data_IF_270998267797
#
_entry.id   IF_270998267797
#
_cell.length_a   1.000
_cell.length_b   1.000
_cell.length_c   1.000
_cell.angle_alpha   90.00
_cell.angle_beta   90.00
_cell.angle_gamma   90.00
#
_symmetry.space_group_name_H-M   'P 1'
#
loop_
_entity.id
_entity.type
_entity.pdbx_description
1 polymer ?
#
# COMPACT_ATOMS: atom_id res chain seq x y z
N UNK A 1 -12.66 -3.96 11.79
CA UNK A 1 -11.93 -3.16 10.09
C UNK A 1 -11.59 -1.34 10.82
N UNK A 2 -10.50 -1.23 9.84
CA UNK A 2 -10.11 0.05 9.93
C UNK A 2 -11.79 1.45 9.27
N UNK A 3 -11.89 0.48 8.44
CA UNK A 3 -13.21 1.31 8.09
C UNK A 3 -14.40 1.56 8.24
N UNK A 4 -14.73 0.38 9.03
CA UNK A 4 -16.02 0.07 9.90
C UNK A 4 -15.58 1.23 11.07
N UNK A 5 -14.35 1.07 11.42
CA UNK A 5 -14.76 1.65 13.02
C UNK A 5 -14.40 3.32 12.63
N UNK A 6 -12.91 4.02 11.58
CA UNK A 6 -13.80 5.40 11.04
C UNK A 6 -14.76 5.52 10.97
N UNK A 7 -15.58 4.90 9.77
CA UNK A 7 -17.03 5.27 10.30
C UNK A 7 -18.26 5.51 11.04
N UNK A 8 -17.96 4.47 12.48
CA UNK A 8 -18.17 4.42 13.98
C UNK A 8 -17.74 5.87 14.44
N UNK A 9 -16.75 6.42 13.48
CA UNK A 9 -16.07 8.31 13.71
C UNK A 9 -16.91 8.92 13.14
N UNK A 10 -17.50 8.41 12.53
CA UNK A 10 -18.59 9.87 11.70
C UNK A 10 -17.63 9.90 9.91
N UNK A 11 -16.63 9.13 9.82
CA UNK A 11 -16.05 9.27 9.10
C UNK A 11 -17.00 8.86 7.62
N UNK A 12 -16.74 9.51 6.68
CA UNK A 12 -17.50 9.59 5.13
C UNK A 12 -16.22 8.06 4.49
N UNK A 13 -16.58 6.66 4.56
CA UNK A 13 -15.50 5.82 4.05
C UNK A 13 -15.96 5.47 2.30
N UNK A 14 -14.47 5.53 1.83
CA UNK A 14 -14.33 5.43 0.03
C UNK A 14 -13.03 4.25 -0.05
N UNK A 15 -13.78 3.59 -0.91
CA UNK A 15 -12.87 2.24 -1.70
C UNK A 15 -12.28 2.61 -3.31
N UNK A 16 -11.01 3.14 -3.54
CA UNK A 16 -10.98 3.44 -5.22
C UNK A 16 -10.05 1.99 -5.24
N UNK A 17 -10.65 2.04 -6.67
CA UNK A 17 -9.51 0.91 -7.85
C UNK A 17 -10.01 1.17 -9.06
N UNK A 18 -9.03 1.66 -10.14
CA UNK A 18 -9.84 2.12 -11.78
C UNK A 18 -9.80 1.07 -12.40
N UNK A 19 -10.40 -0.45 -11.89
CA UNK A 19 -10.37 -1.61 -12.73
C UNK A 19 -11.63 -2.10 -12.40
N UNK A 20 -11.57 -3.12 -12.94
CA UNK A 20 -13.52 -3.70 -12.64
C UNK A 20 -13.64 -4.83 -11.19
N UNK A 21 -14.88 -4.26 -11.05
CA UNK A 21 -15.25 -4.26 -9.69
C UNK A 21 -15.38 -5.79 -9.15
N UNK A 22 -14.98 -6.62 -9.73
CA UNK A 22 -15.46 -8.44 -9.60
C UNK A 22 -13.87 -8.21 -9.43
N UNK A 23 -12.78 -7.68 -9.66
CA UNK A 23 -11.43 -8.68 -9.56
C UNK A 23 -11.17 -8.12 -8.10
N UNK A 24 -10.97 -9.37 -7.90
CA UNK A 24 -10.62 -10.18 -6.30
C UNK A 24 -11.83 -10.10 -5.43
N UNK A 25 -13.13 -9.85 -6.08
CA UNK A 25 -14.79 -9.67 -5.45
C UNK A 25 -15.12 -8.48 -4.79
N UNK A 26 -14.12 -7.57 -5.09
CA UNK A 26 -14.13 -6.32 -4.29
C UNK A 26 -15.58 -5.64 -4.03
N UNK A 27 -16.10 -5.99 -4.98
CA UNK A 27 -17.58 -5.38 -5.04
C UNK A 27 -18.51 -6.04 -4.17
N UNK A 28 -18.16 -7.15 -3.66
CA UNK A 28 -18.77 -7.78 -2.07
C UNK A 28 -17.83 -7.37 -1.17
N UNK A 29 -16.78 -7.57 -1.37
CA UNK A 29 -16.08 -7.52 -0.24
C UNK A 29 -16.07 -6.21 0.80
N UNK A 30 -15.40 -5.16 -0.03
CA UNK A 30 -15.92 -3.71 0.05
C UNK A 30 -16.86 -3.17 1.13
N UNK A 31 -18.11 -3.91 0.82
CA UNK A 31 -19.55 -3.32 2.10
C UNK A 31 -19.20 -3.88 3.16
N UNK A 32 -18.53 -5.14 3.28
CA UNK A 32 -18.43 -6.12 4.37
C UNK A 32 -17.22 -5.52 5.05
N UNK A 33 -16.08 -5.10 4.67
CA UNK A 33 -15.27 -3.98 5.07
C UNK A 33 -15.81 -2.82 5.77
N UNK A 34 -16.96 -2.74 5.72
CA UNK A 34 -17.60 -0.97 5.71
C UNK A 34 -17.37 -0.28 5.38
N UNK A 35 -17.04 -0.04 3.88
CA UNK A 35 -17.06 1.13 3.19
C UNK A 35 -18.15 1.70 3.09
N UNK A 36 -18.57 3.02 2.80
CA UNK A 36 -19.79 3.39 2.36
C UNK A 36 -19.91 3.66 0.56
N UNK A 37 -18.49 4.04 -0.30
CA UNK A 37 -18.82 4.04 -1.45
C UNK A 37 -17.44 4.04 -2.10
N UNK A 38 -17.78 3.37 -3.29
CA UNK A 38 -16.75 2.55 -4.06
C UNK A 38 -17.12 3.41 -5.30
N UNK A 39 -15.27 3.46 -6.11
CA UNK A 39 -15.19 3.81 -7.65
C UNK A 39 -14.62 2.93 -7.88
N UNK A 40 -15.26 2.84 -9.14
CA UNK A 40 -14.56 1.75 -9.88
C UNK A 40 -14.26 2.05 -11.57
N UNK A 41 -13.65 1.31 -12.38
CA UNK A 41 -13.09 1.98 -13.92
C UNK A 41 -14.49 2.49 -14.43
N UNK A 42 -15.30 2.11 -14.10
CA UNK A 42 -16.88 3.10 -14.68
C UNK A 42 -17.19 4.39 -14.10
N UNK A 43 -16.50 4.39 -13.22
CA UNK A 43 -17.04 5.89 -12.52
C UNK A 43 -15.97 6.72 -12.84
N UNK A 44 -14.55 6.61 -13.16
CA UNK A 44 -13.59 7.73 -13.95
C UNK A 44 -13.88 7.66 -15.55
N UNK A 45 -14.52 9.14 -15.45
CA UNK A 45 -15.06 9.78 -16.71
C UNK A 45 -13.55 10.38 -17.60
N UNK A 46 -13.69 9.84 -18.91
CA UNK A 46 -12.04 9.83 -19.63
C UNK A 46 -11.03 10.08 -18.88
N UNK A 47 -10.82 8.91 -18.13
CA UNK A 47 -9.49 9.50 -17.42
C UNK A 47 -8.19 9.37 -17.96
N UNK A 48 -6.94 10.27 -18.03
CA UNK A 48 -6.25 9.81 -18.01
C UNK A 48 -5.02 8.67 -18.13
N UNK A 49 -4.33 8.34 -19.18
CA UNK A 49 -4.09 6.81 -19.07
C UNK A 49 -2.81 6.77 -19.52
N UNK A 50 -2.24 5.95 -18.92
CA UNK A 50 -0.79 5.74 -19.28
C UNK A 50 -0.33 4.17 -19.86
N UNK A 51 0.04 4.06 -20.99
CA UNK A 51 -0.46 2.29 -21.35
C UNK A 51 -1.97 2.50 -21.53
N UNK A 52 -2.10 1.31 -21.17
CA UNK A 52 -3.70 0.58 -21.38
C UNK A 52 -4.57 1.22 -19.65
N UNK A 53 -3.68 1.25 -18.50
CA UNK A 53 -4.58 1.68 -17.38
C UNK A 53 -4.25 2.77 -17.05
N UNK A 54 -5.61 3.24 -16.39
CA UNK A 54 -5.62 4.56 -15.71
C UNK A 54 -4.51 5.18 -14.84
N UNK A 55 -4.09 6.29 -14.93
CA UNK A 55 -2.74 6.68 -14.45
C UNK A 55 -2.99 7.32 -13.00
N UNK A 56 -1.90 7.07 -11.97
CA UNK A 56 -1.69 7.23 -10.95
C UNK A 56 -2.45 8.05 -10.53
N UNK A 57 -2.11 9.64 -11.26
CA UNK A 57 -2.12 11.19 -11.13
C UNK A 57 -4.29 10.99 -11.24
N UNK A 58 -4.23 10.13 -12.40
CA UNK A 58 -6.19 10.44 -12.17
C UNK A 58 -6.84 10.09 -11.13
N UNK A 59 -6.51 9.14 -10.46
CA UNK A 59 -6.72 8.44 -9.59
C UNK A 59 -6.86 9.59 -8.30
N UNK A 60 -5.85 10.24 -7.84
CA UNK A 60 -5.55 11.45 -7.38
C UNK A 60 -6.48 12.91 -7.62
N UNK A 61 -6.43 12.90 -8.69
CA UNK A 61 -7.53 14.14 -9.24
C UNK A 61 -8.59 13.80 -8.56
N UNK A 62 -9.40 12.26 -8.79
CA UNK A 62 -10.72 12.13 -8.13
C UNK A 62 -10.57 12.07 -6.92
N UNK A 63 -9.39 11.85 -6.11
CA UNK A 63 -9.19 11.57 -4.51
C UNK A 63 -9.62 13.40 -4.56
N UNK A 64 -8.83 13.95 -4.79
CA UNK A 64 -9.18 15.56 -4.46
C UNK A 64 -10.06 16.05 -5.01
N UNK A 65 -11.04 15.68 -6.12
CA UNK A 65 -12.42 16.03 -6.21
C UNK A 65 -13.69 15.69 -5.22
N UNK A 66 -13.14 14.45 -4.54
CA UNK A 66 -14.28 13.99 -3.76
C UNK A 66 -14.13 14.46 -2.61
N UNK A 67 -12.29 15.07 -2.05
CA UNK A 67 -12.14 15.99 -1.06
C UNK A 67 -12.78 17.53 -1.22
N UNK A 68 -13.25 18.24 -2.50
CA UNK A 68 -13.51 19.26 -2.41
C UNK A 68 -15.02 19.12 -2.60
N UNK A 69 -15.87 17.82 -2.73
CA UNK A 69 -17.42 18.64 -2.83
C UNK A 69 -17.51 17.77 -1.94
N UNK A 70 -16.86 17.17 -0.53
CA UNK A 70 -17.46 17.04 0.30
C UNK A 70 -17.67 18.25 1.46
N UNK A 71 -18.72 18.18 2.50
CA UNK A 71 -18.45 19.43 3.49
C UNK A 71 -17.66 19.86 4.23
N UNK A 72 -16.85 21.02 4.61
CA UNK A 72 -15.64 21.35 5.09
C UNK A 72 -15.29 20.61 6.21
N UNK A 73 -16.11 20.17 7.25
CA UNK A 73 -15.85 20.06 8.75
C UNK A 73 -16.07 18.11 8.60
N UNK A 74 -16.29 17.58 7.24
CA UNK A 74 -16.27 15.92 7.33
C UNK A 74 -15.14 15.28 7.07
N UNK A 75 -15.23 14.39 7.94
CA UNK A 75 -14.13 13.62 8.24
C UNK A 75 -13.74 12.69 6.83
N UNK A 76 -12.77 12.30 5.93
CA UNK A 76 -12.75 11.34 5.64
C UNK A 76 -11.74 10.18 5.42
N UNK A 77 -12.13 9.36 4.61
CA UNK A 77 -10.88 8.10 4.57
C UNK A 77 -11.29 7.19 3.51
N UNK A 78 -10.08 7.09 2.61
CA UNK A 78 -9.99 6.84 1.22
C UNK A 78 -8.82 5.72 1.53
N UNK A 79 -9.21 4.49 0.72
CA UNK A 79 -8.43 3.52 0.42
C UNK A 79 -8.73 3.57 -1.12
N UNK A 80 -7.05 3.45 -1.62
CA UNK A 80 -7.21 3.60 -3.25
C UNK A 80 -6.04 2.82 -3.10
N UNK A 81 -6.58 1.79 -4.71
CA UNK A 81 -5.70 0.37 -5.36
C UNK A 81 -5.44 1.09 -6.73
N UNK A 82 -4.17 2.08 -6.91
CA UNK A 82 -3.64 1.71 -8.42
C UNK A 82 -3.81 0.78 -9.32
N UNK A 83 -3.46 1.35 -10.35
CA UNK A 83 -3.25 0.19 -11.68
C UNK A 83 -2.10 0.36 -12.75
N UNK A 84 -1.49 1.96 -12.56
CA UNK A 84 -0.95 2.73 -13.67
C UNK A 84 0.60 1.30 -13.68
N UNK A 85 0.73 0.83 -12.61
CA UNK A 85 1.82 -0.13 -12.96
C UNK A 85 1.70 -1.80 -13.25
N UNK A 86 0.78 -2.09 -13.42
CA UNK A 86 0.18 -3.54 -13.21
C UNK A 86 1.07 -4.17 -14.55
N UNK A 87 2.12 -5.37 -14.58
CA UNK A 87 2.37 -5.64 -15.33
C UNK A 87 1.51 -6.19 -16.90
N UNK A 88 2.02 -6.47 -17.67
CA UNK A 88 3.49 -6.81 -18.19
C UNK A 88 3.94 -5.52 -18.57
N UNK A 89 5.89 -5.66 -18.31
CA UNK A 89 6.14 -4.26 -18.82
C UNK A 89 7.13 -4.55 -20.41
N UNK A 90 6.75 -5.42 -20.54
CA UNK A 90 7.35 -5.85 -22.17
C UNK A 90 6.54 -5.28 -23.32
N UNK A 91 5.42 -4.97 -23.10
CA UNK A 91 4.29 -4.20 -24.47
C UNK A 91 5.18 -2.75 -24.58
N UNK A 92 5.20 -2.60 -25.92
CA UNK A 92 4.84 -1.00 -26.28
C UNK A 92 3.55 -0.27 -26.46
N UNK A 93 3.75 0.93 -26.22
CA UNK A 93 2.51 1.80 -26.39
C UNK A 93 2.59 3.26 -27.10
N UNK A 94 1.86 3.25 -27.89
CA UNK A 94 1.97 5.17 -28.26
C UNK A 94 2.11 5.60 -27.94
N UNK A 95 1.56 6.07 -26.41
CA UNK A 95 1.35 7.00 -25.43
C UNK A 95 2.26 6.64 -24.17
N UNK A 96 3.13 5.67 -24.32
CA UNK A 96 4.11 5.69 -23.21
C UNK A 96 6.07 5.22 -23.83
N UNK A 97 6.67 6.29 -23.76
CA UNK A 97 7.99 6.03 -24.18
C UNK A 97 9.33 6.14 -22.65
N UNK A 98 9.71 4.72 -22.16
CA UNK A 98 10.78 4.87 -21.52
C UNK A 98 11.68 6.22 -21.60
N UNK A 99 12.20 6.68 -20.70
CA UNK A 99 13.05 7.86 -20.37
C UNK A 99 14.06 7.18 -19.20
N UNK A 100 14.32 6.21 -19.00
CA UNK A 100 15.18 5.75 -17.41
C UNK A 100 15.62 4.09 -18.52
N UNK A 101 17.16 4.84 -18.35
CA UNK A 101 17.81 3.38 -18.85
C UNK A 101 18.35 3.01 -17.95
N UNK A 102 18.61 1.90 -17.81
CA UNK A 102 19.60 1.08 -16.47
C UNK A 102 21.33 1.03 -17.18
N UNK A 103 21.90 1.65 -16.87
CA UNK A 103 23.77 0.83 -16.79
C UNK A 103 23.97 -0.83 -16.63
N UNK A 104 25.02 -1.11 -17.83
CA UNK A 104 24.66 -2.37 -17.54
C UNK A 104 24.00 -3.45 -17.98
N UNK A 105 22.75 -3.05 -17.77
CA UNK A 105 21.61 -3.67 -18.43
C UNK A 105 21.06 -3.26 -19.65
N UNK A 106 20.54 -4.49 -20.22
CA UNK A 106 19.81 -4.42 -22.16
C UNK A 106 18.38 -4.83 -21.79
N UNK A 107 17.57 -4.63 -20.10
CA UNK A 107 16.58 -4.84 -19.68
C UNK A 107 15.28 -4.13 -20.09
N UNK A 108 14.62 -4.30 -21.06
CA UNK A 108 13.36 -3.41 -21.80
C UNK A 108 12.59 -3.38 -20.54
N UNK A 109 12.06 -4.27 -19.97
CA UNK A 109 11.32 -4.66 -18.61
C UNK A 109 11.70 -3.82 -17.52
N UNK A 110 13.16 -3.92 -17.33
CA UNK A 110 13.76 -3.51 -15.77
C UNK A 110 13.45 -1.57 -17.04
N UNK A 111 13.52 -1.13 -17.37
CA UNK A 111 13.76 0.70 -18.31
C UNK A 111 12.23 0.88 -17.87
N UNK A 112 11.49 0.13 -18.33
CA UNK A 112 9.67 0.15 -18.36
C UNK A 112 9.53 0.37 -17.32
N UNK A 113 9.83 -0.21 -16.70
CA UNK A 113 9.26 -0.35 -15.15
C UNK A 113 9.57 0.77 -14.61
N UNK A 114 10.68 1.26 -14.64
CA UNK A 114 11.63 2.40 -13.66
C UNK A 114 11.35 3.20 -13.87
N UNK A 115 10.58 3.84 -15.81
CA UNK A 115 10.07 5.27 -16.28
C UNK A 115 8.78 5.24 -14.91
N UNK A 116 7.91 4.25 -15.16
CA UNK A 116 6.76 4.04 -14.71
C UNK A 116 6.68 4.50 -13.16
N UNK A 117 7.45 3.96 -12.49
CA UNK A 117 7.62 4.24 -11.00
C UNK A 117 8.17 5.66 -11.47
N UNK A 118 8.98 6.46 -11.87
CA UNK A 118 9.21 7.76 -11.91
C UNK A 118 7.47 8.89 -11.71
N UNK A 119 7.26 8.23 -12.99
CA UNK A 119 5.80 9.18 -13.12
C UNK A 119 4.73 9.15 -12.07
N UNK A 120 4.72 7.36 -11.75
CA UNK A 120 3.81 7.33 -10.23
C UNK A 120 4.92 8.32 -9.14
N UNK A 121 5.76 8.67 -9.16
CA UNK A 121 6.63 9.50 -7.80
C UNK A 121 5.86 10.94 -8.30
N UNK A 122 5.86 11.58 -9.33
CA UNK A 122 5.70 12.68 -10.01
C UNK A 122 3.98 12.88 -9.36
N UNK A 123 3.65 11.76 -9.46
CA UNK A 123 2.17 11.88 -9.15
C UNK A 123 1.88 12.12 -7.28
N UNK A 124 2.63 11.29 -6.96
CA UNK A 124 2.71 11.12 -5.34
C UNK A 124 3.05 12.60 -4.76
N UNK A 125 4.11 13.34 -5.52
CA UNK A 125 4.60 14.83 -5.57
C UNK A 125 3.44 15.40 -5.48
N UNK A 126 2.51 15.46 -6.76
CA UNK A 126 1.49 16.16 -7.09
C UNK A 126 0.20 16.21 -5.95
N UNK A 127 -0.13 14.94 -5.25
CA UNK A 127 -1.16 14.73 -4.23
C UNK A 127 -0.59 15.44 -2.88
N UNK A 128 1.16 14.74 -2.57
CA UNK A 128 1.24 15.61 -1.27
C UNK A 128 0.93 17.45 -1.38
N UNK A 129 1.41 17.98 -2.64
CA UNK A 129 1.50 18.88 -2.75
C UNK A 129 0.28 19.48 -2.47
N UNK A 130 -0.76 19.35 -3.09
CA UNK A 130 -2.49 19.46 -3.03
C UNK A 130 -2.71 19.47 -1.20
N UNK A 131 -2.15 18.26 -0.45
CA UNK A 131 -2.82 18.16 0.67
C UNK A 131 -2.34 18.90 1.78
N UNK A 132 -0.39 19.32 1.46
CA UNK A 132 0.11 20.34 2.18
C UNK A 132 -0.34 21.73 2.26
N UNK A 133 -1.44 22.15 1.09
CA UNK A 133 -1.75 23.58 1.23
C UNK A 133 -3.21 23.02 1.99
N UNK A 134 -4.10 21.77 2.25
CA UNK A 134 -5.19 21.57 2.86
C UNK A 134 -5.17 22.17 3.97
N UNK A 135 -6.18 22.73 4.40
CA UNK A 135 -6.69 23.29 5.83
C UNK A 135 -7.28 22.36 6.53
N UNK A 136 -7.32 20.96 6.02
CA UNK A 136 -7.43 19.79 7.13
C UNK A 136 -6.50 19.17 7.18
N UNK A 137 -6.17 18.26 8.97
CA UNK A 137 -5.61 17.96 9.02
C UNK A 137 -5.31 16.55 8.40
N UNK A 138 -4.33 15.89 7.66
CA UNK A 138 -4.49 15.60 6.19
C UNK A 138 -3.08 13.90 6.44
N UNK A 139 -3.42 12.92 6.86
CA UNK A 139 -1.81 11.86 6.58
C UNK A 139 -2.16 11.10 5.26
N UNK A 140 -1.44 10.70 4.84
CA UNK A 140 -1.34 9.52 3.43
C UNK A 140 -0.37 8.57 3.99
N UNK A 141 -0.87 7.61 4.31
CA UNK A 141 0.24 6.26 3.67
C UNK A 141 -0.02 5.39 2.90
N UNK A 142 1.37 5.67 2.12
CA UNK A 142 1.52 4.74 0.68
C UNK A 142 2.43 3.83 1.08
N UNK A 143 1.97 2.40 0.54
CA UNK A 143 2.88 1.39 0.51
C UNK A 143 2.93 0.70 -0.53
N UNK A 144 4.11 -0.06 -1.31
CA UNK A 144 3.79 -1.33 -2.20
C UNK A 144 2.95 -2.03 -2.20
N UNK A 145 2.32 -2.98 -2.95
CA UNK A 145 1.63 -3.96 -2.23
C UNK A 145 2.53 -5.19 -2.43
N UNK A 146 3.29 -5.23 -3.84
CA UNK A 146 4.43 -6.30 -4.03
C UNK A 146 5.38 -5.89 -4.80
N UNK A 147 6.56 -6.81 -4.89
CA UNK A 147 8.12 -6.59 -5.90
C UNK A 147 7.05 -7.07 -7.24
N UNK A 148 7.85 -6.40 -8.27
CA UNK A 148 7.71 -6.85 -10.10
C UNK A 148 7.75 -8.03 -10.45
N UNK A 149 7.27 -8.78 -11.13
CA UNK A 149 7.61 -9.99 -11.89
C UNK A 149 9.16 -9.84 -12.29
N UNK A 150 9.73 -11.48 -12.22
CA UNK A 150 10.94 -11.85 -11.83
C UNK A 150 11.67 -10.99 -13.75
N UNK A 151 10.75 -10.76 -14.50
CA UNK A 151 10.88 -10.34 -15.67
C UNK A 151 11.93 -9.09 -15.68
N UNK A 152 11.45 -8.47 -14.24
CA UNK A 152 12.51 -6.97 -13.73
C UNK A 152 13.56 -7.24 -12.85
N UNK A 153 13.02 -8.31 -12.11
CA UNK A 153 13.65 -8.64 -10.96
C UNK A 153 15.04 -9.18 -10.80
N UNK A 154 14.73 -10.01 -11.76
CA UNK A 154 16.01 -11.09 -12.01
C UNK A 154 17.10 -10.19 -13.12
N UNK A 155 16.98 -8.84 -13.45
CA UNK A 155 18.02 -7.92 -14.19
C UNK A 155 18.37 -7.63 -12.99
N UNK A 156 18.00 -7.19 -12.04
CA UNK A 156 18.28 -6.18 -10.79
C UNK A 156 19.32 -7.38 -10.15
N UNK A 157 18.70 -8.43 -9.96
CA UNK A 157 20.15 -9.58 -9.36
C UNK A 157 21.19 -9.91 -10.28
N UNK A 158 20.79 -10.00 -11.45
CA UNK A 158 22.37 -10.14 -12.32
C UNK A 158 22.94 -9.05 -12.33
N UNK A 159 22.74 -7.70 -12.09
CA UNK A 159 23.37 -6.86 -11.88
C UNK A 159 23.90 -6.76 -10.43
N UNK A 160 23.59 -7.42 -9.35
CA UNK A 160 24.09 -7.69 -8.48
C UNK A 160 25.06 -8.83 -8.19
N UNK A 161 25.88 -8.99 -9.19
CA UNK A 161 26.13 -10.43 -9.40
C UNK A 161 25.69 -11.62 -8.60
N UNK A 162 24.35 -11.74 -8.72
CA UNK A 162 23.94 -12.52 -8.52
C UNK A 162 22.86 -13.71 -9.59
N UNK A 163 22.31 -15.05 -9.02
CA UNK A 163 21.71 -15.57 -9.85
C UNK A 163 20.20 -15.40 -9.36
N UNK A 164 19.72 -15.41 -9.68
CA UNK A 164 17.66 -15.40 -9.56
C UNK A 164 17.46 -16.24 -8.78
N UNK A 165 17.79 -17.96 -9.43
CA UNK A 165 17.37 -19.09 -8.97
C UNK A 165 18.44 -19.76 -8.08
N UNK A 166 19.00 -18.75 -7.45
CA UNK A 166 20.08 -19.31 -6.37
C UNK A 166 20.45 -18.49 -5.35
N UNK A 167 19.37 -17.87 -4.96
CA UNK A 167 19.41 -16.86 -3.56
C UNK A 167 19.30 -17.45 -2.66
N UNK A 168 19.42 -16.80 -1.57
CA UNK A 168 19.69 -17.37 -0.50
C UNK A 168 18.58 -17.17 0.69
N UNK A 169 18.23 -17.20 1.50
CA UNK A 169 16.57 -16.68 2.18
C UNK A 169 16.81 -15.17 3.21
N UNK A 170 18.32 -14.61 2.93
CA UNK A 170 18.28 -13.17 3.02
C UNK A 170 17.70 -12.64 1.43
N UNK A 171 18.85 -13.01 0.35
CA UNK A 171 18.29 -12.37 -0.86
C UNK A 171 16.55 -12.85 -1.23
N UNK A 172 16.03 -13.56 -0.81
CA UNK A 172 14.47 -13.84 -1.10
C UNK A 172 14.13 -13.41 0.10
N UNK A 173 14.39 -12.82 1.02
CA UNK A 173 14.02 -11.89 1.81
C UNK A 173 13.64 -10.35 1.71
N UNK A 174 14.31 -9.57 0.87
CA UNK A 174 14.58 -8.41 0.46
C UNK A 174 13.63 -8.46 -0.73
N UNK A 175 12.94 -9.88 -1.43
CA UNK A 175 12.00 -9.62 -2.52
C UNK A 175 10.52 -9.37 -2.06
N UNK A 176 10.75 -9.66 -0.57
CA UNK A 176 9.48 -9.31 -0.32
C UNK A 176 9.48 -7.94 0.73
N UNK A 177 10.40 -7.06 0.53
CA UNK A 177 10.61 -5.54 1.21
C UNK A 177 9.86 -4.61 -0.18
N UNK A 178 9.03 -3.69 0.41
CA UNK A 178 8.69 -3.01 -0.35
C UNK A 178 8.67 -1.57 0.61
N UNK A 179 8.77 -0.43 -0.64
CA UNK A 179 8.85 1.09 -0.02
C UNK A 179 6.98 1.25 0.52
N UNK A 180 7.32 2.00 1.76
CA UNK A 180 6.38 2.75 2.24
C UNK A 180 6.50 4.10 2.81
N UNK A 181 5.99 5.00 3.02
CA UNK A 181 5.92 6.15 3.63
C UNK A 181 4.84 6.32 4.44
N UNK A 182 5.19 7.27 5.44
CA UNK A 182 3.75 7.96 5.86
C UNK A 182 3.82 9.66 5.70
N UNK A 183 2.97 10.36 5.39
CA UNK A 183 3.00 11.56 5.00
C UNK A 183 2.00 12.45 5.67
N UNK A 184 1.95 13.59 6.71
CA UNK A 184 1.36 14.73 7.10
C UNK A 184 1.04 16.02 6.46
N UNK A 185 0.69 16.51 6.75
CA UNK A 185 0.59 18.30 7.11
C UNK A 185 0.56 18.79 8.11
N UNK A 186 0.49 18.31 9.20
CA UNK A 186 1.02 18.33 10.75
C UNK A 186 1.95 18.19 11.37
N UNK A 187 2.42 18.40 12.49
CA UNK A 187 3.51 17.16 13.09
C UNK A 187 2.93 16.08 13.98
N UNK A 188 3.09 15.01 13.84
CA UNK A 188 3.26 14.13 14.71
C UNK A 188 4.07 12.99 15.33
N UNK A 189 5.02 13.45 14.62
CA UNK A 189 6.33 13.10 15.64
C UNK A 189 6.87 11.71 15.16
N UNK A 190 6.85 11.75 13.39
CA UNK A 190 6.89 10.81 12.83
C UNK A 190 8.63 10.59 13.13
N UNK A 191 9.05 9.24 12.57
CA UNK A 191 10.47 8.74 12.37
C UNK A 191 10.75 8.13 11.32
N UNK A 192 12.06 8.48 10.55
CA UNK A 192 12.29 7.67 9.57
C UNK A 192 12.99 6.66 9.99
N UNK A 193 13.02 5.90 8.71
CA UNK A 193 13.95 4.34 8.87
C UNK A 193 13.17 3.28 9.46
N UNK A 194 12.00 3.11 10.02
CA UNK A 194 11.06 2.38 9.88
C UNK A 194 10.97 0.90 9.44
N UNK A 195 10.73 -0.18 9.30
CA UNK A 195 10.58 -1.26 9.01
C UNK A 195 9.10 -1.65 10.01
N UNK A 196 8.12 -2.10 9.06
CA UNK A 196 6.76 -2.27 9.60
C UNK A 196 6.45 -3.66 8.55
N UNK A 197 5.44 -3.98 8.79
CA UNK A 197 4.63 -4.85 8.12
C UNK A 197 3.15 -4.12 7.49
N UNK A 198 2.39 -4.46 6.75
CA UNK A 198 0.77 -4.09 5.97
C UNK A 198 0.19 -4.59 7.13
N UNK A 199 0.11 -5.48 7.58
CA UNK A 199 -0.76 -5.92 9.07
C UNK A 199 -1.02 -4.96 10.15
N UNK A 200 0.24 -4.03 10.79
CA UNK A 200 0.19 -2.62 11.54
C UNK A 200 0.13 -1.23 11.37
N UNK A 201 0.01 -1.36 9.34
CA UNK A 201 0.04 0.33 9.36
C UNK A 201 -1.66 1.07 9.65
N UNK A 202 -2.34 0.09 9.62
CA UNK A 202 -3.94 0.37 9.88
C UNK A 202 -3.82 0.89 11.25
N UNK A 203 -3.39 0.71 12.25
CA UNK A 203 -3.53 0.78 13.72
C UNK A 203 -2.03 2.18 13.87
N UNK A 204 -1.34 1.81 13.15
CA UNK A 204 -0.29 3.27 13.05
C UNK A 204 -0.89 4.39 12.36
N UNK A 205 -1.87 4.38 11.33
CA UNK A 205 -2.73 5.29 11.02
C UNK A 205 -3.53 5.99 12.22
N UNK A 206 -4.14 5.19 12.82
CA UNK A 206 -4.73 5.76 13.79
C UNK A 206 -4.17 6.41 14.95
N UNK A 207 -3.19 5.70 15.44
CA UNK A 207 -2.17 6.51 16.44
C UNK A 207 -1.85 7.40 16.38
N UNK A 208 -0.94 7.74 14.92
CA UNK A 208 -0.33 9.26 14.47
C UNK A 208 -1.79 10.11 14.20
N UNK A 209 -2.73 9.92 13.82
CA UNK A 209 -3.91 10.78 13.73
C UNK A 209 -4.77 11.28 15.11
N UNK A 210 -3.95 10.61 15.90
CA UNK A 210 -4.64 10.58 17.31
C UNK A 210 -5.62 9.81 17.26
N UNK A 211 -6.68 9.25 16.73
CA UNK A 211 -7.31 8.35 16.88
C UNK A 211 -8.04 7.45 17.61
N UNK A 212 -9.14 7.02 18.20
CA UNK A 212 -8.82 5.93 19.56
C UNK A 212 -8.65 4.39 18.80
N UNK A 213 -7.95 4.05 19.09
CA UNK A 213 -8.46 2.42 18.88
C UNK A 213 -8.82 1.62 18.94
N UNK A 214 -9.44 0.65 18.64
CA UNK A 214 -10.62 -0.56 18.73
C UNK A 214 -9.55 -1.78 19.35
N UNK A 215 -10.12 -2.78 19.71
CA UNK A 215 -9.39 -3.94 20.67
C UNK A 215 -8.41 -4.33 19.86
N UNK A 216 -8.40 -5.10 18.45
CA UNK A 216 -7.92 -5.69 17.98
C UNK A 216 -6.51 -4.93 17.49
N UNK A 217 -6.79 -3.34 16.54
CA UNK A 217 -6.09 -2.54 17.22
C UNK A 217 -4.92 -2.00 17.45
N UNK A 218 -5.15 -2.06 18.87
CA UNK A 218 -4.53 -1.83 20.26
C UNK A 218 -3.62 -3.53 20.54
N UNK A 219 -4.09 -4.36 20.68
CA UNK A 219 -3.67 -5.76 19.99
C UNK A 219 -1.84 -5.36 19.26
N UNK A 220 -2.43 -5.23 17.64
CA UNK A 220 -1.53 -5.37 16.71
C UNK A 220 -0.63 -4.23 17.39
N UNK A 221 -1.01 -2.78 17.92
CA UNK A 221 0.18 -1.99 18.45
C UNK A 221 1.05 -2.46 19.53
N UNK A 222 0.68 -2.89 20.01
CA UNK A 222 1.25 -4.07 21.77
C UNK A 222 2.00 -5.18 20.75
N UNK A 223 1.48 -5.76 19.56
CA UNK A 223 2.38 -6.81 18.93
C UNK A 223 3.54 -6.23 18.26
N UNK A 224 3.18 -4.86 17.51
CA UNK A 224 4.28 -4.50 16.90
C UNK A 224 5.61 -4.05 17.75
N UNK A 225 5.05 -3.50 18.79
CA UNK A 225 6.44 -2.97 19.80
C UNK A 225 7.14 -4.26 20.08
N UNK A 226 6.76 -5.47 20.19
CA UNK A 226 7.74 -6.73 20.02
C UNK A 226 8.37 -7.25 18.30
N UNK A 227 7.39 -7.35 18.22
CA UNK A 227 7.34 -8.20 16.60
C UNK A 227 7.25 -6.87 15.44
N UNK A 228 7.97 -6.02 15.05
CA UNK A 228 7.86 -4.82 14.38
C UNK A 228 7.32 -5.46 12.72
N UNK A 229 7.77 -7.06 12.44
CA UNK A 229 7.88 -7.37 11.11
C UNK A 229 7.34 -9.06 11.00
N UNK A 230 6.16 -8.91 10.83
CA UNK A 230 5.39 -9.97 10.86
C UNK A 230 5.29 -10.20 9.45
N UNK A 231 5.51 -11.54 9.11
CA UNK A 231 4.94 -12.12 7.58
C UNK A 231 4.59 -13.36 7.42
N UNK A 232 4.26 -13.87 6.40
CA UNK A 232 4.20 -15.75 6.35
C UNK A 232 5.52 -16.60 6.68
N UNK A 233 6.43 -15.74 6.38
CA UNK A 233 7.81 -16.56 6.36
C UNK A 233 8.61 -16.18 7.49
N UNK A 234 9.03 -15.34 8.25
CA UNK A 234 9.81 -14.87 9.03
C UNK A 234 9.13 -13.54 9.49
N UNK A 235 8.93 -13.54 11.08
CA UNK A 235 9.04 -12.38 12.07
C UNK A 235 10.42 -11.59 12.63
N UNK A 236 10.43 -10.67 12.76
CA UNK A 236 11.42 -9.72 13.10
C UNK A 236 11.32 -9.10 14.59
N UNK A 237 12.31 -9.42 15.79
CA UNK A 237 11.60 -8.74 16.93
C UNK A 237 12.13 -6.83 16.85
N UNK A 238 12.25 -7.15 18.13
CA UNK A 238 12.16 -5.39 18.55
C UNK A 238 13.97 -4.89 18.40
N UNK A 239 14.91 -6.06 18.17
CA UNK A 239 16.27 -6.28 18.23
C UNK A 239 16.83 -6.26 16.83
N UNK A 240 15.94 -6.52 16.23
CA UNK A 240 16.15 -7.14 14.75
C UNK A 240 16.35 -8.36 14.05
N UNK A 241 16.34 -8.93 15.27
CA UNK A 241 16.50 -10.72 15.31
C UNK A 241 15.51 -11.12 14.34
N UNK A 242 15.92 -11.54 12.88
CA UNK A 242 14.87 -12.50 11.84
C UNK A 242 14.65 -13.63 11.93
N UNK A 243 13.20 -14.57 12.73
CA UNK A 243 13.67 -16.08 12.38
C UNK A 243 12.51 -16.30 11.76
N UNK A 244 12.67 -17.53 11.42
CA UNK A 244 11.10 -18.58 10.38
C UNK A 244 9.83 -18.43 11.29
N UNK A 245 9.16 -18.04 11.18
CA UNK A 245 7.41 -17.50 11.33
C UNK A 245 7.10 -19.39 12.46
N UNK A 246 7.48 -20.03 11.90
CA UNK A 246 7.18 -21.51 12.64
C UNK A 246 7.83 -21.82 14.33
N UNK A 247 8.92 -21.08 14.17
CA UNK A 247 9.82 -21.29 15.28
C UNK A 247 9.39 -20.15 16.57
N UNK A 248 8.75 -18.89 16.07
CA UNK A 248 7.98 -18.12 17.00
C UNK A 248 6.16 -18.27 16.90
N UNK A 249 5.75 -19.00 16.67
CA UNK A 249 4.47 -19.23 16.25
C UNK A 249 3.98 -19.59 17.98
N UNK A 250 4.41 -20.20 18.90
CA UNK A 250 4.46 -20.04 20.02
C UNK A 250 3.77 -18.58 20.74
N UNK A 251 4.82 -18.00 20.40
CA UNK A 251 4.36 -16.63 21.17
C UNK A 251 3.47 -15.70 19.77
N UNK A 252 3.13 -15.97 18.77
CA UNK A 252 2.30 -15.69 18.27
C UNK A 252 0.44 -16.34 18.09
N UNK A 253 0.67 -16.88 19.01
CA UNK A 253 -0.28 -18.12 19.34
C UNK A 253 -1.75 -17.32 18.89
N UNK A 254 -1.79 -15.93 20.32
CA UNK A 254 -2.57 -15.33 20.63
C UNK A 254 -2.65 -14.67 19.06
N UNK A 255 -2.21 -14.03 18.45
CA UNK A 255 -2.28 -13.60 17.15
C UNK A 255 -3.19 -14.25 16.39
N UNK A 256 -2.99 -15.60 16.00
CA UNK A 256 -3.28 -16.68 14.93
C UNK A 256 -4.62 -16.61 15.87
N UNK A 257 -5.24 -16.95 17.13
CA UNK A 257 -6.20 -17.31 17.69
C UNK A 257 -7.00 -16.06 17.55
N UNK A 258 -6.89 -14.83 17.22
CA UNK A 258 -7.46 -13.94 17.06
C UNK A 258 -7.71 -13.19 15.93
N UNK A 259 -6.94 -13.73 14.63
CA UNK A 259 -6.78 -13.71 13.34
C UNK A 259 -8.42 -15.13 12.99
N UNK A 260 -7.71 -16.23 13.46
CA UNK A 260 -9.00 -16.92 13.09
C UNK A 260 -10.61 -17.00 13.57
N UNK A 261 -10.62 -15.98 15.18
CA UNK A 261 -11.66 -15.87 15.56
C UNK A 261 -12.08 -14.97 14.71
N UNK A 262 -11.71 -13.39 14.18
CA UNK A 262 -12.15 -12.53 13.11
C UNK A 262 -12.86 -13.32 12.17
N UNK A 263 -12.23 -13.87 11.47
CA UNK A 263 -12.57 -14.53 10.02
C UNK A 263 -13.77 -15.35 10.23
N UNK A 264 -13.80 -16.37 11.18
CA UNK A 264 -14.83 -17.39 11.18
C UNK A 264 -15.73 -17.87 12.22
N UNK A 265 -15.45 -16.67 13.03
CA UNK A 265 -16.16 -17.16 14.86
C UNK A 265 -16.86 -15.33 15.51
N UNK A 266 -16.88 -14.79 14.25
CA UNK A 266 -16.89 -13.13 14.14
C UNK A 266 -18.57 -13.32 13.87
N UNK A 267 -19.41 -13.75 14.78
CA UNK A 267 -21.01 -13.47 14.70
C UNK A 267 -21.47 -12.14 15.23
#
# INVERSE_FOLDING_TARGET
MIASHLKSLGYRTIAMHPFNSTGWDRNKVYPMLGFDEMYFIRDYSNPERIRKYVSDKACYDKIIELYEEKPADEPFFIFNVTMQNHSSYSEEFDNFTPDITVTDSKSKTLNNYLSLIKISDEAVEYLIDYFSAAQQDTVIIFFGDHQPTNSVVSSVWKLNGKNGNELSDEDEAKRYKVPFFIWSNFDTGMKTDDETSTNFLASKALELSGLPLYDYSMYLSKLSERYPVVTALRAEDKDGESTEIEKVMGELNNYAILQYNRLFDAD
#
